data_IF_221765724075
#
_entry.id   IF_221765724075
#
_cell.length_a   1.000
_cell.length_b   1.000
_cell.length_c   1.000
_cell.angle_alpha   90.00
_cell.angle_beta   90.00
_cell.angle_gamma   90.00
#
_symmetry.space_group_name_H-M   'P 1'
#
loop_
_entity.id
_entity.type
_entity.pdbx_description
1 polymer ?
#
# COMPACT_ATOMS: atom_id res chain seq x y z
N UNK A 1 14.24 -24.04 -0.90
CA UNK A 1 13.67 -25.14 -0.09
C UNK A 1 11.91 -24.34 0.05
N UNK A 2 11.81 -23.61 -1.20
CA UNK A 2 9.98 -23.05 -1.38
C UNK A 2 9.29 -24.15 -2.52
N UNK A 3 10.28 -24.92 -2.63
CA UNK A 3 9.15 -25.72 -3.71
C UNK A 3 8.50 -26.80 -3.02
N UNK A 4 9.25 -27.45 -1.99
CA UNK A 4 8.36 -28.20 -0.80
C UNK A 4 6.88 -28.42 -0.39
N UNK A 5 7.37 -26.91 0.32
CA UNK A 5 6.13 -26.30 0.89
C UNK A 5 4.72 -26.12 -0.14
N UNK A 6 4.92 -25.63 -1.27
CA UNK A 6 4.10 -25.51 -2.50
C UNK A 6 3.78 -27.20 -3.01
N UNK A 7 4.64 -28.04 -3.34
CA UNK A 7 3.90 -28.98 -3.48
C UNK A 7 2.94 -30.07 -2.03
N UNK A 8 3.54 -29.78 -1.13
CA UNK A 8 2.72 -30.16 -0.39
C UNK A 8 1.18 -29.56 0.44
N UNK A 9 0.92 -28.38 0.15
CA UNK A 9 -0.03 -27.56 0.38
C UNK A 9 -0.69 -27.65 -1.05
N UNK A 10 -0.21 -28.15 -1.95
CA UNK A 10 -1.20 -28.01 -3.12
C UNK A 10 -1.72 -29.41 -3.47
N UNK A 11 -1.00 -30.48 -2.65
CA UNK A 11 -2.19 -32.14 -2.85
C UNK A 11 -2.74 -31.96 -1.71
N UNK A 12 -2.16 -31.74 -0.24
CA UNK A 12 -3.54 -31.58 0.72
C UNK A 12 -4.83 -30.50 -0.20
N UNK A 13 -4.34 -29.64 -0.36
CA UNK A 13 -5.80 -28.56 -1.42
C UNK A 13 -6.22 -29.43 -2.07
N UNK A 14 -5.85 -29.77 -3.47
CA UNK A 14 -6.46 -30.79 -4.51
C UNK A 14 -7.39 -32.02 -3.43
N UNK A 15 -6.90 -32.63 -2.50
CA UNK A 15 -7.60 -33.37 -2.13
C UNK A 15 -8.66 -33.25 -1.28
N UNK A 16 -8.67 -31.73 -0.77
CA UNK A 16 -9.43 -31.20 0.22
C UNK A 16 -10.98 -31.10 -0.85
N UNK A 17 -10.21 -30.07 -2.01
CA UNK A 17 -11.23 -29.77 -2.83
C UNK A 17 -12.11 -31.10 -3.86
N UNK A 18 -11.56 -32.44 -4.06
CA UNK A 18 -12.34 -33.04 -4.52
C UNK A 18 -12.98 -33.94 -3.71
N UNK A 19 -13.06 -34.07 -2.34
CA UNK A 19 -14.05 -34.31 -1.64
C UNK A 19 -15.43 -34.10 -1.41
N UNK A 20 -15.78 -33.22 -2.44
CA UNK A 20 -16.99 -32.54 -2.74
C UNK A 20 -18.30 -32.22 -1.68
N UNK A 21 -17.57 -31.89 -0.56
CA UNK A 21 -18.15 -31.14 0.00
C UNK A 21 -18.84 -29.61 -0.27
N UNK A 22 -20.07 -29.22 0.18
CA UNK A 22 -20.92 -27.96 -0.09
C UNK A 22 -19.49 -26.61 0.15
N UNK A 23 -18.64 -26.65 0.53
CA UNK A 23 -17.35 -25.37 -0.10
C UNK A 23 -17.73 -25.02 -1.22
N UNK A 24 -18.18 -25.43 -2.34
CA UNK A 24 -17.96 -25.05 -3.64
C UNK A 24 -18.35 -23.58 -3.99
N UNK A 25 -19.16 -23.38 -3.57
CA UNK A 25 -19.45 -22.02 -3.26
C UNK A 25 -18.96 -20.83 -2.46
N UNK A 26 -18.21 -21.66 -1.42
CA UNK A 26 -17.82 -20.26 -0.87
C UNK A 26 -16.37 -20.17 -1.11
N UNK A 27 -15.79 -21.67 -1.94
CA UNK A 27 -14.49 -21.78 -2.54
C UNK A 27 -14.33 -21.03 -4.03
N UNK A 28 -15.48 -20.99 -4.56
CA UNK A 28 -15.95 -20.29 -6.11
C UNK A 28 -15.89 -19.09 -5.48
N UNK A 29 -16.35 -17.94 -4.69
CA UNK A 29 -16.30 -17.19 -3.93
C UNK A 29 -15.01 -16.20 -3.38
N UNK A 30 -14.34 -17.36 -3.31
CA UNK A 30 -12.73 -16.94 -2.78
C UNK A 30 -12.18 -16.77 -4.22
N UNK A 31 -12.23 -17.71 -4.94
CA UNK A 31 -11.44 -17.74 -6.30
C UNK A 31 -11.66 -16.77 -7.18
N UNK A 32 -12.75 -16.53 -7.20
CA UNK A 32 -13.38 -15.31 -7.85
C UNK A 32 -12.65 -13.97 -7.65
N UNK A 33 -12.77 -13.84 -5.94
CA UNK A 33 -12.23 -12.67 -5.34
C UNK A 33 -10.53 -12.41 -5.71
N UNK A 34 -9.70 -13.44 -5.63
CA UNK A 34 -8.50 -13.42 -6.01
C UNK A 34 -8.19 -13.03 -7.42
N UNK A 35 -9.16 -14.02 -8.57
CA UNK A 35 -9.00 -13.35 -9.77
C UNK A 35 -9.00 -12.41 -9.96
N UNK A 36 -10.60 -11.75 -9.36
CA UNK A 36 -10.43 -10.35 -9.58
C UNK A 36 -9.53 -9.21 -8.89
N UNK A 37 -8.84 -9.71 -7.90
CA UNK A 37 -7.65 -8.98 -7.60
C UNK A 37 -6.35 -9.09 -8.50
N UNK A 38 -6.22 -10.00 -9.11
CA UNK A 38 -5.35 -9.81 -10.53
C UNK A 38 -5.51 -9.66 -11.48
N UNK A 39 -6.89 -9.37 -11.54
CA UNK A 39 -7.47 -9.16 -13.32
C UNK A 39 -7.05 -7.09 -13.15
N UNK A 40 -6.24 -7.06 -14.72
CA UNK A 40 -5.82 -5.74 -15.10
C UNK A 40 -7.14 -4.90 -15.19
N UNK A 41 -6.77 -3.63 -14.66
CA UNK A 41 -8.55 -2.98 -14.56
C UNK A 41 -8.37 -2.62 -16.08
N UNK A 42 -9.23 -2.80 -16.81
CA UNK A 42 -9.57 -2.28 -18.24
C UNK A 42 -9.58 -0.81 -18.06
N UNK A 43 -8.35 -0.17 -18.88
CA UNK A 43 -8.40 1.32 -18.98
C UNK A 43 -9.67 1.94 -19.48
N UNK A 44 -10.30 2.65 -19.07
CA UNK A 44 -11.23 3.56 -19.24
C UNK A 44 -10.50 4.49 -20.44
N UNK A 45 -11.13 5.04 -21.92
CA UNK A 45 -10.40 6.13 -22.55
C UNK A 45 -10.30 6.82 -21.93
N UNK A 46 -9.35 7.89 -21.75
CA UNK A 46 -9.35 8.95 -20.75
C UNK A 46 -10.03 10.07 -21.53
N UNK A 47 -11.35 10.50 -20.81
CA UNK A 47 -12.10 11.67 -21.26
C UNK A 47 -10.99 12.82 -21.20
N UNK A 48 -10.88 13.70 -22.65
CA UNK A 48 -9.72 14.51 -22.64
C UNK A 48 -10.18 15.93 -22.24
N UNK A 49 -10.34 16.56 -20.80
CA UNK A 49 -10.92 17.41 -20.47
C UNK A 49 -9.84 18.70 -21.27
N UNK A 50 -10.03 19.69 -21.67
CA UNK A 50 -8.76 20.73 -22.27
C UNK A 50 -8.79 21.67 -21.24
N UNK A 51 -7.73 22.17 -20.18
CA UNK A 51 -7.48 23.20 -19.66
C UNK A 51 -7.38 24.43 -20.18
N UNK A 52 -8.67 25.42 -20.02
CA UNK A 52 -8.68 26.82 -19.96
C UNK A 52 -7.38 27.70 -19.08
N UNK A 53 -6.40 27.86 -19.94
CA UNK A 53 -5.03 28.62 -18.90
C UNK A 53 -5.78 29.51 -18.18
N UNK A 54 -6.53 30.03 -17.33
CA UNK A 54 -7.01 30.73 -16.58
C UNK A 54 -5.85 31.81 -15.49
N UNK A 55 -5.14 32.25 -15.67
CA UNK A 55 -3.77 32.82 -14.85
C UNK A 55 -3.84 32.84 -13.11
N UNK A 56 -3.86 32.12 -12.44
CA UNK A 56 -3.72 32.06 -11.11
C UNK A 56 -2.91 32.53 -10.70
N UNK A 57 -3.17 33.94 -9.76
CA UNK A 57 -2.58 34.84 -9.33
C UNK A 57 -2.10 33.95 -7.97
N UNK A 58 -0.68 33.72 -7.59
CA UNK A 58 0.52 33.70 -7.04
C UNK A 58 0.18 33.86 -5.43
N UNK A 59 -0.51 32.87 -5.14
CA UNK A 59 -0.64 32.71 -3.67
C UNK A 59 0.43 32.00 -2.99
N UNK A 60 1.43 32.99 -2.40
CA UNK A 60 2.28 32.76 -1.74
C UNK A 60 2.08 32.21 -0.36
N UNK A 61 2.52 30.94 -0.80
CA UNK A 61 2.02 29.70 0.81
C UNK A 61 3.59 30.47 1.29
N UNK A 62 3.89 30.04 2.83
CA UNK A 62 4.61 30.39 3.45
C UNK A 62 5.74 29.04 3.54
N UNK A 63 6.33 28.64 2.62
CA UNK A 63 7.07 27.02 2.00
C UNK A 63 8.34 26.86 3.17
N UNK A 64 9.16 27.71 3.53
CA UNK A 64 10.36 27.21 3.93
C UNK A 64 10.17 26.37 5.40
N UNK A 65 9.06 26.74 6.47
CA UNK A 65 9.45 26.10 7.36
C UNK A 65 8.79 24.32 7.50
N UNK A 66 7.81 24.53 5.92
CA UNK A 66 6.78 23.38 6.49
C UNK A 66 7.87 22.01 5.47
N UNK A 67 8.16 22.85 4.41
CA UNK A 67 9.71 21.73 3.69
C UNK A 67 10.68 21.12 4.76
N UNK A 68 10.92 22.03 5.80
CA UNK A 68 12.41 21.38 6.41
C UNK A 68 12.11 20.53 7.45
N UNK A 69 10.35 20.38 7.88
CA UNK A 69 10.04 19.42 9.40
C UNK A 69 9.88 18.06 8.08
N UNK A 70 9.20 18.35 6.60
CA UNK A 70 8.67 17.40 6.14
C UNK A 70 10.13 16.38 5.39
N UNK A 71 11.29 17.14 5.31
CA UNK A 71 12.17 16.25 5.31
C UNK A 71 13.16 15.53 6.12
N UNK A 72 12.42 15.94 7.56
CA UNK A 72 12.74 15.85 8.77
C UNK A 72 12.25 14.14 8.41
N UNK A 73 11.00 14.58 8.56
CA UNK A 73 10.09 13.14 9.06
C UNK A 73 10.49 11.74 7.57
N UNK A 74 10.67 12.70 6.61
CA UNK A 74 11.27 11.38 5.23
C UNK A 74 12.44 10.98 5.98
N UNK A 75 13.45 11.58 6.24
CA UNK A 75 14.61 10.87 6.18
C UNK A 75 14.24 9.98 8.08
N UNK A 76 13.60 9.96 8.79
CA UNK A 76 13.17 8.97 9.90
C UNK A 76 12.34 7.96 9.61
N UNK A 77 11.39 7.66 8.37
CA UNK A 77 10.87 7.04 7.95
C UNK A 77 11.84 6.01 7.20
N UNK A 78 12.93 6.75 6.29
CA UNK A 78 13.94 6.16 5.93
C UNK A 78 14.64 4.76 6.76
N UNK A 79 15.19 5.76 8.09
CA UNK A 79 15.65 5.23 8.53
C UNK A 79 15.06 3.81 9.36
N UNK A 80 13.54 3.82 9.88
CA UNK A 80 12.49 2.81 10.11
C UNK A 80 12.64 2.00 9.14
N UNK A 81 12.65 2.22 7.57
CA UNK A 81 12.42 1.67 6.28
C UNK A 81 13.65 0.50 6.30
N UNK A 82 15.20 0.65 7.11
CA UNK A 82 16.03 0.54 6.62
C UNK A 82 16.16 -0.56 8.22
N UNK A 83 16.11 -0.15 9.15
CA UNK A 83 16.73 -0.56 10.59
C UNK A 83 15.18 -0.40 11.76
N UNK A 84 14.24 -0.48 11.14
CA UNK A 84 13.07 -0.53 12.28
C UNK A 84 12.79 0.71 13.42
N UNK A 85 11.58 0.71 13.73
CA UNK A 85 11.65 1.66 14.61
C UNK A 85 12.53 2.09 16.30
N UNK A 86 13.33 0.97 16.17
CA UNK A 86 14.06 1.01 17.57
C UNK A 86 15.01 1.62 17.04
N UNK A 87 15.51 1.72 16.17
CA UNK A 87 16.67 2.47 15.44
C UNK A 87 16.48 4.15 16.00
N UNK A 88 15.45 4.71 16.04
CA UNK A 88 15.19 6.27 16.23
C UNK A 88 15.82 6.72 17.30
N UNK A 89 16.20 7.83 17.42
CA UNK A 89 16.75 8.34 18.86
C UNK A 89 15.16 8.89 19.50
N UNK A 90 15.46 9.11 20.94
CA UNK A 90 14.22 9.77 21.41
C UNK A 90 13.44 10.69 21.24
N UNK A 91 14.70 11.57 20.17
CA UNK A 91 13.79 12.98 19.90
C UNK A 91 13.30 12.71 18.75
N UNK A 92 14.02 11.67 17.72
CA UNK A 92 13.45 11.17 16.43
C UNK A 92 11.55 10.76 16.54
N UNK A 93 11.57 9.83 17.55
CA UNK A 93 10.23 9.09 17.90
C UNK A 93 9.82 10.38 18.44
N UNK A 94 9.93 11.26 19.08
CA UNK A 94 8.85 12.56 19.90
C UNK A 94 8.52 13.42 18.33
N UNK A 95 9.21 13.47 17.53
CA UNK A 95 9.25 14.44 16.34
C UNK A 95 8.15 13.45 15.55
N UNK A 96 8.37 12.13 15.10
CA UNK A 96 7.24 11.72 14.93
C UNK A 96 5.75 11.32 15.27
N UNK A 97 5.68 11.51 16.86
CA UNK A 97 4.36 11.42 17.72
C UNK A 97 4.07 12.73 17.35
N UNK A 98 4.52 14.14 17.33
CA UNK A 98 4.01 15.26 17.18
C UNK A 98 3.46 15.74 15.78
N UNK A 99 4.06 15.10 14.83
CA UNK A 99 3.92 15.22 13.09
C UNK A 99 2.12 14.81 13.36
N UNK A 100 2.19 13.27 13.77
CA UNK A 100 1.07 12.65 13.52
C UNK A 100 -0.15 12.98 14.16
N UNK A 101 -0.26 13.86 14.90
CA UNK A 101 -1.06 14.71 15.83
C UNK A 101 -2.09 15.82 15.14
N UNK A 102 -0.60 16.46 13.84
CA UNK A 102 -1.33 17.82 13.45
C UNK A 102 -1.67 17.71 12.02
N UNK A 103 -2.18 16.24 11.53
CA UNK A 103 -2.86 15.90 10.30
C UNK A 103 -4.00 15.02 10.86
#
# INVERSE_FOLDING_TARGET
>A
MAHVGGAIFGFVYATQLAKGNDIGKWFENFMDWIANLFKPRTKKPFKKVHRTTQPTTQRSKPKDVKSENQKKVDGILDKIGKSGYESLTKEEKDFLFKAGKED
#
